data_IF_372302000220
#
_entry.id   IF_372302000220
#
_cell.length_a   1.000
_cell.length_b   1.000
_cell.length_c   1.000
_cell.angle_alpha   90.00
_cell.angle_beta   90.00
_cell.angle_gamma   90.00
#
_symmetry.space_group_name_H-M   'P 1'
#
loop_
_entity.id
_entity.type
_entity.pdbx_description
1 polymer ?
#
# COMPACT_ATOMS: atom_id res chain seq x y z
N UNK A 1 22.19 14.85 4.62
CA UNK A 1 22.14 15.97 3.85
C UNK A 1 22.98 16.95 4.17
N UNK A 2 23.83 17.57 3.14
CA UNK A 2 24.92 18.80 3.46
C UNK A 2 23.99 19.95 3.28
N UNK A 3 24.31 21.19 4.18
CA UNK A 3 24.00 22.56 3.93
C UNK A 3 25.13 23.18 4.02
N UNK A 4 25.31 24.04 2.50
CA UNK A 4 26.22 25.06 2.65
C UNK A 4 25.28 26.10 2.29
N UNK A 5 26.45 27.17 1.92
CA UNK A 5 25.87 28.91 1.90
C UNK A 5 24.60 28.54 0.50
N UNK A 6 24.72 27.82 -0.70
CA UNK A 6 23.76 27.40 -1.61
C UNK A 6 22.58 27.07 -1.56
N UNK A 7 22.76 26.12 -0.48
CA UNK A 7 21.67 25.58 -0.57
C UNK A 7 21.95 24.27 0.30
N UNK A 8 20.67 23.60 0.31
CA UNK A 8 21.01 21.82 0.71
C UNK A 8 21.07 20.50 -0.46
N UNK A 9 22.05 19.61 -0.55
CA UNK A 9 22.50 18.78 -1.09
C UNK A 9 22.24 17.36 -0.30
N UNK A 10 21.51 16.50 -1.23
CA UNK A 10 21.42 15.02 -0.92
C UNK A 10 22.26 14.70 -1.49
N UNK A 11 23.58 13.95 -0.81
CA UNK A 11 24.75 13.00 -0.84
C UNK A 11 24.05 11.59 -0.40
N UNK A 12 24.52 10.86 -1.35
CA UNK A 12 24.62 9.35 -0.86
C UNK A 12 26.42 9.25 -0.90
N UNK A 13 26.76 8.64 0.33
CA UNK A 13 27.98 8.71 0.72
C UNK A 13 28.39 6.92 0.91
N UNK A 14 28.75 6.17 0.30
CA UNK A 14 29.28 5.24 0.25
C UNK A 14 31.04 4.62 0.70
N UNK A 15 31.31 4.10 1.65
CA UNK A 15 32.58 3.62 2.20
C UNK A 15 33.14 2.66 1.87
N UNK A 16 34.32 2.27 1.02
CA UNK A 16 34.89 0.73 0.70
C UNK A 16 36.90 0.79 1.14
N UNK A 17 36.81 -0.10 2.51
CA UNK A 17 38.07 -0.08 2.71
C UNK A 17 39.12 -0.96 1.60
N UNK A 18 39.99 -0.44 0.85
CA UNK A 18 40.86 -1.31 0.07
C UNK A 18 42.27 -1.39 1.33
N UNK A 19 43.19 -2.36 0.71
CA UNK A 19 44.70 -2.68 0.99
C UNK A 19 45.05 -2.38 -0.04
N UNK A 20 45.64 -1.28 -0.60
CA UNK A 20 46.72 -0.98 -1.51
C UNK A 20 48.42 -0.98 -0.72
N UNK A 21 49.26 -1.80 -1.22
CA UNK A 21 50.33 -1.83 -1.06
C UNK A 21 50.84 -1.80 0.45
N UNK A 22 49.77 -2.77 1.22
CA UNK A 22 49.61 -2.99 2.54
C UNK A 22 49.42 -1.65 3.43
N UNK A 23 48.80 -0.90 3.03
CA UNK A 23 48.03 0.42 3.35
C UNK A 23 46.57 0.22 3.77
N UNK A 24 46.18 0.48 4.57
CA UNK A 24 44.45 0.59 4.13
C UNK A 24 44.20 1.93 3.82
N UNK A 25 43.82 2.12 3.13
CA UNK A 25 42.84 3.20 2.03
C UNK A 25 41.61 2.91 2.22
N UNK A 26 40.66 4.31 2.64
CA UNK A 26 39.13 4.46 2.99
C UNK A 26 38.96 4.65 1.44
N UNK A 27 37.84 4.32 0.38
CA UNK A 27 37.78 5.14 -0.64
C UNK A 27 36.58 5.44 -0.51
N UNK A 28 35.98 7.01 -0.16
CA UNK A 28 34.61 7.46 -0.43
C UNK A 28 34.02 8.06 -1.51
N UNK A 29 32.97 7.13 -1.81
CA UNK A 29 32.38 7.79 -3.45
C UNK A 29 31.05 8.70 -3.14
N UNK A 30 31.02 9.66 -3.22
CA UNK A 30 29.67 10.99 -2.90
C UNK A 30 29.54 11.03 -3.90
N UNK A 31 27.72 10.87 -4.39
CA UNK A 31 26.86 10.65 -5.93
C UNK A 31 25.75 12.05 -4.88
N UNK A 32 25.57 12.67 -5.74
CA UNK A 32 24.76 13.35 -5.96
C UNK A 32 23.53 12.80 -6.07
N UNK A 33 22.11 12.82 -5.20
CA UNK A 33 20.68 11.94 -5.44
C UNK A 33 19.75 12.71 -5.43
N UNK A 34 19.86 14.13 -5.34
CA UNK A 34 18.79 15.14 -5.51
C UNK A 34 18.22 14.77 -7.25
N UNK A 35 18.85 15.09 -7.90
CA UNK A 35 18.12 15.03 -9.36
C UNK A 35 16.96 13.66 -9.82
N UNK A 36 18.23 12.68 -9.54
CA UNK A 36 17.47 11.21 -8.84
C UNK A 36 16.32 10.51 -8.33
N UNK A 37 16.10 11.64 -7.00
CA UNK A 37 15.08 11.54 -6.30
C UNK A 37 13.75 12.63 -6.77
N UNK A 38 14.09 13.53 -6.96
CA UNK A 38 13.27 14.35 -8.04
C UNK A 38 13.00 13.53 -9.58
N UNK A 39 13.14 13.16 -10.42
CA UNK A 39 13.23 12.19 -11.35
C UNK A 39 12.11 11.06 -10.98
N UNK A 40 12.60 10.53 -9.97
CA UNK A 40 11.39 9.20 -9.33
C UNK A 40 9.86 9.94 -8.63
N UNK A 41 10.13 10.67 -8.37
CA UNK A 41 9.45 11.37 -7.17
C UNK A 41 8.14 12.00 -8.93
N UNK A 42 8.81 12.47 -9.75
CA UNK A 42 7.98 13.04 -10.78
C UNK A 42 6.98 11.98 -11.34
N UNK A 43 8.13 11.05 -12.06
CA UNK A 43 8.10 10.04 -12.99
C UNK A 43 6.20 9.13 -12.04
N UNK A 44 6.99 9.06 -10.36
CA UNK A 44 5.86 8.42 -9.64
C UNK A 44 4.22 9.62 -9.76
N UNK A 45 4.27 10.58 -9.72
CA UNK A 45 3.61 11.65 -10.39
C UNK A 45 2.87 11.63 -11.48
N UNK A 46 3.48 11.41 -12.20
CA UNK A 46 3.06 11.31 -13.98
C UNK A 46 1.92 10.14 -14.21
N UNK A 47 2.75 9.12 -13.87
CA UNK A 47 2.04 7.45 -13.47
C UNK A 47 0.72 7.53 -12.73
N UNK A 48 0.90 8.49 -10.99
CA UNK A 48 -0.37 8.21 -10.76
C UNK A 48 -1.53 9.48 -11.64
N UNK A 49 -1.53 10.32 -12.29
CA UNK A 49 -2.04 11.10 -13.12
C UNK A 49 -2.43 10.77 -14.28
N UNK A 50 -1.77 9.59 -14.11
CA UNK A 50 -2.48 8.62 -16.02
C UNK A 50 -3.11 7.57 -15.38
N UNK A 51 -2.86 7.22 -14.04
CA UNK A 51 -4.05 6.05 -13.49
C UNK A 51 -5.22 6.59 -13.55
N UNK A 52 -5.56 7.67 -12.44
CA UNK A 52 -6.34 9.00 -12.55
C UNK A 52 -7.08 8.94 -13.41
N UNK A 53 -6.53 9.90 -14.71
CA UNK A 53 -7.16 10.40 -15.72
C UNK A 53 -7.47 9.12 -17.12
N UNK A 54 -7.21 7.99 -16.81
CA UNK A 54 -7.56 6.52 -17.22
C UNK A 54 -8.85 6.28 -16.34
N UNK A 55 -9.35 5.89 -14.69
CA UNK A 55 -9.97 5.70 -14.13
C UNK A 55 -11.34 6.69 -14.32
N UNK A 56 -10.77 7.74 -14.05
CA UNK A 56 -12.25 8.79 -14.70
C UNK A 56 -12.74 8.87 -15.74
N UNK A 57 -11.76 8.30 -16.62
CA UNK A 57 -12.43 8.52 -18.48
C UNK A 57 -13.33 7.24 -18.37
N UNK A 58 -12.48 6.07 -17.75
CA UNK A 58 -13.37 4.75 -17.68
C UNK A 58 -14.79 5.02 -16.81
N UNK A 59 -15.51 5.76 -15.80
CA UNK A 59 -16.46 5.78 -15.02
C UNK A 59 -17.32 6.95 -16.12
N UNK A 60 -16.68 8.42 -16.91
CA UNK A 60 -17.32 8.93 -17.30
C UNK A 60 -18.08 8.38 -18.60
N UNK A 61 -16.86 7.57 -19.02
CA UNK A 61 -17.79 7.52 -20.54
C UNK A 61 -18.91 6.78 -20.53
N UNK A 62 -18.94 5.73 -20.24
CA UNK A 62 -20.05 4.88 -19.99
C UNK A 62 -21.58 5.40 -19.35
N UNK A 63 -21.42 6.39 -18.16
CA UNK A 63 -22.26 7.21 -17.68
C UNK A 63 -23.01 8.11 -18.69
N UNK A 64 -21.96 8.61 -19.62
CA UNK A 64 -22.62 9.47 -20.71
C UNK A 64 -23.04 8.55 -21.91
N UNK A 65 -22.12 8.27 -22.21
CA UNK A 65 -23.70 6.73 -23.89
C UNK A 65 -24.17 6.12 -23.29
N UNK A 66 -24.71 5.73 -21.67
CA UNK A 66 -25.68 5.19 -21.19
C UNK A 66 -26.86 6.60 -21.33
N UNK A 67 -26.37 7.21 -20.87
CA UNK A 67 -27.79 8.69 -20.32
C UNK A 67 -27.97 9.05 -22.13
N UNK A 68 -26.51 9.09 -23.43
CA UNK A 68 -27.04 9.41 -24.48
C UNK A 68 -28.55 8.39 -25.19
N UNK A 69 -27.95 7.38 -25.16
CA UNK A 69 -28.75 6.02 -25.00
C UNK A 69 -30.18 6.02 -24.69
N UNK A 70 -30.29 6.06 -23.34
CA UNK A 70 -31.60 6.38 -23.00
C UNK A 70 -32.48 7.78 -23.79
N UNK A 71 -31.45 8.97 -23.56
CA UNK A 71 -32.65 9.91 -23.93
C UNK A 71 -32.95 9.48 -25.14
N UNK A 72 -31.90 8.91 -26.32
CA UNK A 72 -32.31 8.60 -27.94
C UNK A 72 -34.01 7.80 -28.17
N UNK A 73 -33.63 6.33 -26.72
CA UNK A 73 -34.73 5.59 -26.99
C UNK A 73 -36.25 6.59 -26.33
N UNK A 74 -36.11 7.39 -25.21
CA UNK A 74 -37.02 8.43 -25.23
C UNK A 74 -38.01 9.24 -26.15
N UNK A 75 -37.28 9.17 -27.30
CA UNK A 75 -37.71 10.12 -28.22
C UNK A 75 -37.83 9.17 -29.06
N UNK A 76 -38.13 7.86 -29.12
CA UNK A 76 -38.18 6.85 -30.31
C UNK A 76 -39.30 6.47 -30.24
N UNK A 77 -40.45 6.85 -31.57
CA UNK A 77 -41.85 6.28 -31.25
C UNK A 77 -41.74 4.63 -31.46
N UNK A 78 -41.06 3.93 -31.94
CA UNK A 78 -41.32 2.50 -32.16
C UNK A 78 -40.68 1.81 -30.58
N UNK A 79 -40.23 2.36 -29.74
CA UNK A 79 -40.29 1.60 -28.49
C UNK A 79 -41.47 1.85 -27.87
N UNK A 80 -41.09 -0.25 -27.48
CA UNK A 80 -42.57 -0.28 -26.83
C UNK A 80 -42.32 0.22 -24.91
N UNK A 81 -43.88 1.10 -24.81
CA UNK A 81 -43.50 1.30 -22.89
C UNK A 81 -42.78 0.28 -21.99
N UNK A 82 -42.90 -1.02 -22.37
CA UNK A 82 -42.23 -2.07 -21.13
C UNK A 82 -40.81 -2.23 -21.40
N UNK A 83 -40.61 -1.98 -22.85
CA UNK A 83 -38.73 -2.21 -23.46
C UNK A 83 -38.65 -0.87 -22.86
N UNK A 84 -38.61 0.35 -22.99
CA UNK A 84 -38.98 1.73 -22.45
C UNK A 84 -38.07 1.32 -21.45
N UNK A 85 -39.48 1.18 -20.25
CA UNK A 85 -39.15 0.84 -18.90
C UNK A 85 -38.25 0.22 -18.27
N UNK A 86 -37.93 -1.41 -19.17
CA UNK A 86 -36.65 -2.10 -18.61
C UNK A 86 -35.41 -1.59 -18.95
N UNK A 87 -35.48 -0.84 -19.58
CA UNK A 87 -34.08 -0.61 -20.75
C UNK A 87 -33.86 0.99 -19.88
N UNK A 88 -34.40 1.80 -19.09
CA UNK A 88 -34.08 2.89 -18.35
C UNK A 88 -33.92 2.26 -17.14
N UNK A 89 -34.70 1.71 -16.39
CA UNK A 89 -34.06 0.71 -15.06
C UNK A 89 -32.66 0.82 -15.06
N UNK A 90 -32.60 -0.62 -16.29
CA UNK A 90 -31.10 -0.95 -16.32
C UNK A 90 -30.19 0.10 -16.79
N UNK A 91 -30.17 0.96 -17.52
CA UNK A 91 -28.97 2.09 -18.18
C UNK A 91 -28.96 2.93 -16.41
N UNK A 92 -29.95 3.54 -15.74
CA UNK A 92 -30.01 3.94 -14.29
C UNK A 92 -29.43 3.07 -13.22
N UNK A 93 -29.34 1.79 -13.27
CA UNK A 93 -28.81 1.20 -12.49
C UNK A 93 -27.24 1.10 -12.42
N UNK A 94 -26.47 0.56 -14.17
CA UNK A 94 -25.62 1.01 -14.57
C UNK A 94 -24.94 2.42 -14.21
N UNK A 95 -25.52 3.05 -14.39
CA UNK A 95 -25.03 5.08 -13.66
C UNK A 95 -24.82 4.79 -12.46
N UNK A 96 -25.23 4.15 -11.68
CA UNK A 96 -25.62 4.48 -10.50
C UNK A 96 -24.61 3.45 -9.86
N UNK A 97 -24.55 2.06 -9.92
CA UNK A 97 -23.04 1.58 -9.93
C UNK A 97 -21.60 2.20 -10.40
N UNK A 98 -21.71 2.78 -11.68
CA UNK A 98 -20.47 3.62 -12.12
C UNK A 98 -19.98 4.69 -11.27
N UNK A 99 -21.25 5.67 -10.70
CA UNK A 99 -21.24 6.31 -9.72
C UNK A 99 -20.75 6.26 -8.56
N UNK A 100 -20.95 4.99 -8.06
CA UNK A 100 -20.49 4.89 -6.67
C UNK A 100 -18.74 4.47 -6.37
N UNK A 101 -18.79 3.35 -7.64
CA UNK A 101 -16.83 3.06 -8.52
C UNK A 101 -16.28 4.33 -8.06
N UNK A 102 -16.82 5.60 -9.03
CA UNK A 102 -16.00 6.70 -9.15
C UNK A 102 -15.82 7.20 -7.50
N UNK A 103 -16.83 7.39 -6.54
CA UNK A 103 -16.88 8.14 -5.10
C UNK A 103 -15.72 7.17 -4.26
N UNK A 104 -15.93 5.95 -4.77
CA UNK A 104 -14.95 5.17 -3.45
C UNK A 104 -13.52 5.32 -4.50
N UNK A 105 -13.17 5.88 -5.78
CA UNK A 105 -11.97 5.70 -6.24
C UNK A 105 -11.55 7.25 -5.20
N UNK A 106 -12.30 8.01 -5.42
CA UNK A 106 -12.02 9.58 -5.17
C UNK A 106 -11.34 9.40 -3.29
N UNK A 107 -12.80 8.74 -3.11
CA UNK A 107 -12.45 8.52 -1.49
C UNK A 107 -10.69 7.48 -1.36
N UNK A 108 -10.54 6.79 -2.09
CA UNK A 108 -9.35 6.22 -2.16
C UNK A 108 -8.07 7.10 -2.04
N UNK A 109 -8.67 7.87 -3.02
CA UNK A 109 -7.22 8.95 -3.50
C UNK A 109 -6.84 10.11 -2.25
N UNK A 110 -8.24 10.52 -1.52
CA UNK A 110 -8.32 11.08 -0.87
C UNK A 110 -7.36 10.76 0.56
N UNK A 111 -7.52 9.06 0.86
CA UNK A 111 -6.40 8.55 1.99
C UNK A 111 -5.19 8.36 1.31
N UNK A 112 -4.85 8.76 0.24
CA UNK A 112 -3.41 8.21 -0.29
C UNK A 112 -3.09 9.51 -0.14
N UNK A 113 -3.42 10.52 -0.52
CA UNK A 113 -2.83 12.28 -0.31
C UNK A 113 -3.12 12.60 0.58
N UNK A 114 -3.89 12.40 1.68
CA UNK A 114 -4.08 13.30 3.07
C UNK A 114 -3.46 12.33 4.40
N UNK A 115 -2.61 11.76 4.26
CA UNK A 115 -2.06 11.44 5.39
C UNK A 115 -1.19 12.72 6.64
N UNK A 116 -1.94 12.64 7.78
CA UNK A 116 -1.64 13.73 8.83
C UNK A 116 -0.15 13.63 8.80
N UNK A 117 0.18 14.47 9.73
CA UNK A 117 1.70 14.58 10.48
C UNK A 117 1.31 13.52 11.58
N UNK A 118 2.22 12.60 11.65
CA UNK A 118 2.59 11.41 12.77
C UNK A 118 2.80 12.20 14.25
N UNK A 119 1.89 12.03 15.08
CA UNK A 119 1.72 12.23 16.43
C UNK A 119 2.63 11.00 17.21
N UNK A 120 3.97 11.37 17.12
CA UNK A 120 4.33 10.10 17.39
C UNK A 120 4.62 10.04 19.46
N UNK A 121 4.28 8.77 19.88
CA UNK A 121 4.36 8.40 21.39
C UNK A 121 5.19 7.37 21.68
N UNK A 122 5.83 6.71 22.62
CA UNK A 122 6.32 5.61 22.71
C UNK A 122 5.31 4.29 23.06
N UNK A 123 5.44 3.21 22.21
CA UNK A 123 4.25 2.23 21.75
C UNK A 123 4.59 1.17 22.71
N UNK A 124 4.05 0.59 23.61
CA UNK A 124 4.98 -0.61 23.90
C UNK A 124 4.17 -1.79 22.56
N UNK A 125 5.31 -2.67 21.73
CA UNK A 125 4.49 -3.42 20.91
C UNK A 125 3.79 -4.67 21.42
N UNK A 126 4.11 -4.91 22.13
CA UNK A 126 3.13 -6.12 22.71
C UNK A 126 1.77 -6.01 22.69
N UNK A 127 1.58 -4.95 23.62
CA UNK A 127 0.23 -4.51 23.26
C UNK A 127 -0.37 -4.02 22.41
N UNK A 128 0.47 -3.18 21.08
CA UNK A 128 -0.28 -2.66 20.37
C UNK A 128 -0.29 -3.80 19.35
N UNK A 129 0.42 -4.93 19.06
CA UNK A 129 0.07 -5.95 18.16
C UNK A 129 -0.74 -6.76 18.53
N UNK A 130 -0.83 -7.16 19.74
CA UNK A 130 -2.15 -7.82 20.17
C UNK A 130 -3.55 -6.99 20.07
N UNK A 131 -3.64 -6.07 20.24
CA UNK A 131 -4.91 -4.74 20.30
C UNK A 131 -5.20 -4.98 18.64
N UNK A 132 -3.74 -5.26 17.56
CA UNK A 132 -4.29 -5.33 16.40
C UNK A 132 -4.71 -6.77 15.26
N UNK A 133 -4.31 -7.61 16.44
CA UNK A 133 -4.86 -9.13 16.36
C UNK A 133 -6.51 -8.84 16.62
N UNK A 134 -6.79 -8.81 17.63
CA UNK A 134 -8.36 -8.54 18.29
C UNK A 134 -8.64 -7.85 17.28
N UNK A 135 -8.67 -7.06 17.00
CA UNK A 135 -9.76 -5.79 15.82
C UNK A 135 -9.51 -6.64 14.08
N UNK A 136 -8.60 -7.15 14.17
CA UNK A 136 -8.42 -8.47 12.33
C UNK A 136 -9.31 -8.72 12.86
N UNK A 137 -9.78 -10.15 13.68
CA UNK A 137 -10.15 -10.98 14.22
C UNK A 137 -11.87 -10.84 14.44
N UNK A 138 -12.30 -9.26 13.98
CA UNK A 138 -13.60 -9.36 14.16
C UNK A 138 -14.22 -8.84 12.68
N UNK A 139 -13.20 -8.89 11.89
CA UNK A 139 -14.12 -8.72 10.45
C UNK A 139 -15.11 -9.41 10.35
N UNK A 140 -16.12 -9.42 9.24
CA UNK A 140 -16.97 -10.37 8.66
C UNK A 140 -16.16 -11.36 7.44
N UNK A 141 -15.93 -12.69 7.16
CA UNK A 141 -15.48 -13.26 6.00
C UNK A 141 -13.71 -13.62 6.46
N UNK A 142 -13.18 -12.94 7.26
CA UNK A 142 -11.88 -13.96 7.63
C UNK A 142 -11.99 -15.21 7.43
N UNK A 143 -11.21 -15.81 6.87
CA UNK A 143 -10.58 -17.47 7.04
C UNK A 143 -10.06 -17.76 8.55
N UNK A 144 -10.76 -18.98 9.33
CA UNK A 144 -10.03 -19.84 10.27
C UNK A 144 -8.21 -19.62 10.02
N UNK A 145 -7.75 -18.35 10.61
CA UNK A 145 -6.35 -18.58 10.45
C UNK A 145 -5.84 -18.05 11.85
N UNK A 146 -4.41 -19.49 11.83
CA UNK A 146 -3.63 -19.25 13.21
C UNK A 146 -3.08 -18.15 13.46
N UNK A 147 -2.76 -17.59 14.28
CA UNK A 147 -2.10 -16.21 14.39
C UNK A 147 -1.04 -16.10 15.59
N UNK A 148 0.32 -16.42 15.05
CA UNK A 148 1.84 -16.37 16.06
C UNK A 148 2.22 -15.34 16.10
N UNK A 149 2.42 -14.84 17.39
CA UNK A 149 3.33 -13.50 18.39
C UNK A 149 3.88 -13.50 18.65
N UNK A 150 5.38 -13.38 18.38
CA UNK A 150 6.87 -13.57 18.84
C UNK A 150 7.52 -12.28 18.87
N UNK A 151 7.87 -11.71 20.32
CA UNK A 151 8.02 -9.96 20.13
C UNK A 151 9.13 -10.43 21.19
N UNK A 152 10.47 -10.09 20.75
CA UNK A 152 12.09 -9.92 21.69
C UNK A 152 12.73 -8.61 22.04
N UNK A 153 12.72 -8.20 23.05
CA UNK A 153 12.25 -8.32 24.07
C UNK A 153 11.01 -8.29 24.64
N UNK A 154 10.12 -8.69 25.00
CA UNK A 154 8.61 -8.52 25.50
C UNK A 154 8.12 -7.24 25.48
N UNK A 155 9.59 -6.40 26.30
CA UNK A 155 8.85 -5.01 26.51
C UNK A 155 9.16 -4.31 25.59
N UNK A 156 9.74 -4.67 24.31
CA UNK A 156 10.24 -3.58 22.88
C UNK A 156 9.06 -2.86 22.74
N UNK A 157 9.90 -2.04 22.62
CA UNK A 157 9.03 -0.32 22.34
C UNK A 157 9.49 0.06 21.14
N UNK A 158 8.73 1.38 20.25
CA UNK A 158 9.09 1.85 19.10
C UNK A 158 8.14 3.60 19.14
N UNK A 159 9.39 4.31 19.09
CA UNK A 159 8.60 5.76 18.78
C UNK A 159 8.20 6.23 17.81
N UNK A 160 6.34 6.30 18.28
CA UNK A 160 5.49 6.15 16.69
C UNK A 160 4.25 6.84 17.09
N UNK A 161 3.44 7.18 15.61
CA UNK A 161 2.39 7.15 15.52
C UNK A 161 1.51 5.84 15.61
N UNK A 162 0.65 5.60 16.82
CA UNK A 162 -0.11 4.52 16.98
C UNK A 162 -0.80 4.23 16.26
N UNK A 163 -1.92 5.21 15.56
CA UNK A 163 -2.68 5.39 14.79
C UNK A 163 -2.73 5.19 13.50
N UNK A 164 -1.38 5.73 12.78
CA UNK A 164 -1.00 5.52 12.00
C UNK A 164 -0.08 4.02 11.32
N UNK A 165 0.72 3.70 12.81
CA UNK A 165 1.29 2.31 12.43
C UNK A 165 -0.01 1.66 12.71
N UNK A 166 -1.02 1.63 13.20
CA UNK A 166 -2.28 0.76 13.41
C UNK A 166 -2.79 0.50 12.19
N UNK A 167 -3.11 1.16 11.39
CA UNK A 167 -3.44 1.46 9.75
C UNK A 167 -2.24 1.00 8.58
N UNK A 168 -1.07 0.72 9.20
CA UNK A 168 -0.01 0.00 8.65
C UNK A 168 0.03 -1.42 9.11
N UNK A 169 -0.51 -1.87 10.15
CA UNK A 169 0.03 -2.98 10.51
C UNK A 169 -1.55 -3.80 9.93
N UNK A 170 -3.14 -3.38 10.32
CA UNK A 170 -4.13 -3.78 9.76
C UNK A 170 -4.07 -4.14 8.43
N UNK A 171 -3.32 -2.96 7.60
CA UNK A 171 -3.22 -3.08 6.04
C UNK A 171 -2.55 -4.67 5.40
N UNK A 172 -1.61 -4.71 6.67
CA UNK A 172 -0.27 -5.84 5.71
C UNK A 172 -1.23 -7.16 6.58
N UNK A 173 -2.10 -6.82 7.61
CA UNK A 173 -2.53 -8.26 8.27
C UNK A 173 -3.82 -8.56 7.00
N UNK A 174 -4.46 -7.61 6.53
CA UNK A 174 -5.64 -7.62 5.15
C UNK A 174 -5.29 -8.46 4.35
N UNK A 175 -3.73 -7.97 4.16
CA UNK A 175 -2.96 -8.65 2.83
C UNK A 175 -2.89 -9.98 2.84
N UNK A 176 -2.39 -10.08 4.13
CA UNK A 176 -2.26 -12.09 4.35
C UNK A 176 -3.70 -12.43 4.45
N UNK A 177 -4.72 -11.78 5.40
CA UNK A 177 -6.04 -12.82 5.62
C UNK A 177 -6.36 -12.95 3.97
N UNK A 178 -6.38 -12.00 2.77
CA UNK A 178 -6.76 -11.89 1.40
C UNK A 178 -6.25 -13.21 0.80
N UNK A 179 -4.75 -13.56 0.41
CA UNK A 179 -3.70 -14.00 0.28
C UNK A 179 -4.05 -15.62 0.76
N UNK A 180 -4.77 -15.77 2.37
CA UNK A 180 -4.64 -17.18 3.23
C UNK A 180 -6.65 -17.70 2.58
N UNK A 181 -6.97 -16.95 1.50
CA UNK A 181 -8.70 -16.97 1.39
C UNK A 181 -8.72 -18.41 0.82
N UNK A 182 -9.65 -19.67 1.33
CA UNK A 182 -9.62 -20.87 0.98
C UNK A 182 -7.98 -21.66 1.29
N UNK A 183 -7.53 -21.49 2.21
CA UNK A 183 -6.45 -22.24 2.72
C UNK A 183 -6.85 -23.09 3.85
N UNK A 184 -6.57 -24.12 4.17
CA UNK A 184 -6.98 -25.21 5.19
C UNK A 184 -5.74 -25.20 6.34
N UNK A 185 -4.66 -24.66 5.96
CA UNK A 185 -3.64 -24.54 6.49
C UNK A 185 -2.77 -23.45 7.30
N UNK A 186 -3.52 -22.21 6.92
CA UNK A 186 -3.69 -20.89 6.63
C UNK A 186 -3.13 -20.07 8.20
N UNK A 187 -2.22 -19.58 8.29
CA UNK A 187 -0.75 -19.32 9.12
C UNK A 187 -0.87 -18.12 9.02
N UNK A 188 -0.26 -17.01 9.83
CA UNK A 188 0.06 -15.66 10.06
C UNK A 188 1.31 -15.77 11.21
N UNK A 189 2.68 -15.48 11.00
CA UNK A 189 3.40 -14.62 12.13
C UNK A 189 3.72 -13.51 12.23
N UNK A 190 3.70 -12.77 13.27
CA UNK A 190 3.79 -11.36 13.51
C UNK A 190 4.92 -11.38 14.74
N UNK A 191 6.12 -10.81 14.29
CA UNK A 191 7.37 -10.62 14.88
C UNK A 191 7.88 -9.56 14.92
N UNK A 192 8.60 -9.08 16.28
CA UNK A 192 8.96 -7.69 16.49
C UNK A 192 10.39 -7.92 17.29
N UNK A 193 11.60 -7.55 16.65
CA UNK A 193 12.99 -7.49 17.31
C UNK A 193 13.64 -6.11 16.87
N UNK A 194 14.97 -6.20 18.15
CA UNK A 194 15.69 -5.55 17.23
C UNK A 194 16.68 -5.66 16.51
N UNK A 195 16.66 -5.12 15.19
CA UNK A 195 17.66 -4.87 14.08
C UNK A 195 18.91 -4.68 14.17
N UNK A 196 19.89 -5.27 13.39
CA UNK A 196 21.41 -4.68 13.42
C UNK A 196 21.76 -3.58 13.56
N UNK A 197 20.98 -2.59 13.38
CA UNK A 197 21.50 -1.33 13.24
C UNK A 197 20.90 -0.44 14.15
N UNK A 198 20.31 -0.93 14.88
CA UNK A 198 19.62 -0.73 16.37
C UNK A 198 17.82 -0.13 16.05
N UNK A 199 17.73 -0.46 14.73
CA UNK A 199 16.41 -0.39 14.45
C UNK A 199 15.47 -1.23 14.92
N UNK A 200 14.00 -0.87 14.86
CA UNK A 200 12.95 -1.75 15.45
C UNK A 200 12.15 -2.32 13.96
N UNK A 201 12.56 -3.91 14.03
CA UNK A 201 11.97 -4.58 13.14
C UNK A 201 10.60 -5.22 13.09
N UNK A 202 9.47 -4.79 12.73
CA UNK A 202 7.93 -5.51 12.65
C UNK A 202 7.50 -6.14 11.55
N UNK A 203 7.63 -7.53 11.39
CA UNK A 203 7.14 -8.54 10.47
C UNK A 203 5.49 -9.05 10.48
N UNK A 204 5.30 -9.41 9.44
CA UNK A 204 4.00 -9.75 9.21
C UNK A 204 4.11 -10.87 8.01
N UNK A 205 4.23 -11.97 8.22
CA UNK A 205 4.61 -13.49 7.82
C UNK A 205 3.52 -13.88 7.30
N UNK A 206 2.79 -14.28 6.43
CA UNK A 206 1.78 -15.18 5.97
C UNK A 206 2.28 -16.65 4.96
N UNK A 207 1.88 -17.79 4.73
CA UNK A 207 1.95 -18.60 4.30
C UNK A 207 1.20 -18.84 2.96
N UNK A 208 1.07 -17.68 2.28
CA UNK A 208 0.06 -18.03 1.31
C UNK A 208 1.00 -18.46 -0.03
N UNK A 209 0.25 -17.85 -1.03
CA UNK A 209 0.98 -18.50 -2.37
C UNK A 209 2.04 -17.36 -2.57
N UNK A 210 2.50 -16.73 -2.29
CA UNK A 210 3.14 -15.77 -2.45
C UNK A 210 3.27 -14.98 -3.84
N UNK A 211 4.20 -13.96 -3.84
CA UNK A 211 3.90 -13.27 -4.49
C UNK A 211 4.88 -13.25 -5.97
N UNK A 212 4.54 -13.21 -7.82
CA UNK A 212 5.49 -13.35 -8.78
C UNK A 212 6.49 -12.21 -8.95
N UNK A 213 7.68 -12.58 -9.11
CA UNK A 213 8.80 -11.71 -9.82
C UNK A 213 8.17 -10.74 -10.25
N UNK A 214 7.13 -10.93 -11.22
CA UNK A 214 6.66 -10.16 -12.35
C UNK A 214 6.11 -9.27 -11.78
N UNK A 215 5.76 -9.32 -10.93
CA UNK A 215 4.70 -7.72 -10.18
C UNK A 215 5.43 -7.41 -8.67
N UNK A 216 6.42 -8.53 -8.77
CA UNK A 216 7.04 -7.55 -7.27
C UNK A 216 7.71 -6.24 -6.65
N UNK A 217 7.91 -5.45 -8.41
CA UNK A 217 7.88 -4.44 -8.31
C UNK A 217 7.14 -3.70 -8.21
N UNK A 218 5.63 -3.84 -8.56
CA UNK A 218 4.52 -2.86 -8.72
C UNK A 218 3.74 -2.97 -7.74
N UNK A 219 3.56 -3.63 -6.60
CA UNK A 219 2.48 -4.14 -5.55
C UNK A 219 2.76 -2.70 -4.45
N UNK A 220 4.01 -1.76 -4.69
CA UNK A 220 3.69 -0.52 -3.94
C UNK A 220 3.50 1.24 -4.56
N UNK A 221 3.20 0.56 -6.14
CA UNK A 221 2.59 1.25 -7.11
C UNK A 221 1.16 1.89 -6.76
N UNK A 222 0.46 3.47 -6.23
CA UNK A 222 -0.55 3.40 -6.07
C UNK A 222 -1.48 2.80 -7.12
N UNK A 223 -2.69 2.49 -6.65
CA UNK A 223 -3.82 2.05 -7.28
C UNK A 223 -3.35 0.55 -7.95
N UNK A 224 -2.17 -0.42 -8.53
CA UNK A 224 -1.87 -1.38 -8.77
C UNK A 224 -2.37 -2.31 -7.33
N UNK A 225 -3.46 -2.89 -8.22
CA UNK A 225 -4.19 -4.46 -7.35
C UNK A 225 -4.30 -5.23 -7.91
N UNK A 226 -4.15 -6.84 -7.48
CA UNK A 226 -4.81 -7.84 -8.69
C UNK A 226 -6.16 -8.41 -7.60
N UNK A 227 -6.66 -7.93 -6.95
CA UNK A 227 -7.66 -7.94 -5.72
C UNK A 227 -8.99 -7.33 -6.90
N UNK A 228 -10.22 -8.04 -6.71
CA UNK A 228 -11.00 -7.82 -7.69
C UNK A 228 -12.25 -6.41 -6.92
N UNK A 229 -11.93 -6.51 -5.69
CA UNK A 229 -12.46 -5.32 -4.78
C UNK A 229 -11.06 -4.58 -4.13
N UNK A 230 -10.41 -4.91 -4.53
CA UNK A 230 -9.00 -3.67 -3.88
C UNK A 230 -8.80 -2.39 -4.53
N UNK A 231 -8.35 -1.13 -3.74
CA UNK A 231 -8.60 -0.11 -3.65
C UNK A 231 -7.03 -0.23 -4.82
N UNK A 232 -6.02 -0.92 -4.68
CA UNK A 232 -4.55 -0.43 -4.51
C UNK A 232 -3.58 0.45 -3.92
N UNK A 233 -4.21 0.83 -2.83
CA UNK A 233 -3.55 1.96 -2.35
C UNK A 233 -3.23 1.66 -0.66
N UNK A 234 -3.23 0.45 -0.35
CA UNK A 234 -2.90 0.10 1.18
C UNK A 234 -1.56 0.55 0.90
N UNK A 235 -0.79 -0.52 0.23
CA UNK A 235 0.97 -0.72 0.48
C UNK A 235 1.61 0.36 -0.06
N UNK A 236 0.91 1.34 -0.35
CA UNK A 236 1.26 2.39 -1.37
C UNK A 236 1.26 3.97 -0.06
N UNK A 237 0.22 3.53 0.55
CA UNK A 237 0.06 4.64 1.80
C UNK A 237 0.52 3.93 3.06
N UNK A 238 1.00 2.43 3.59
CA UNK A 238 1.70 2.17 4.47
C UNK A 238 3.08 2.47 4.18
N UNK A 239 3.81 2.20 2.97
CA UNK A 239 5.17 3.10 2.52
C UNK A 239 5.48 4.35 2.76
N UNK A 240 4.90 5.08 2.51
CA UNK A 240 4.72 6.63 2.77
C UNK A 240 4.43 6.82 4.26
N UNK A 241 3.31 6.41 5.28
CA UNK A 241 3.24 6.57 6.54
C UNK A 241 4.66 5.76 7.34
N UNK A 242 5.39 5.02 6.69
CA UNK A 242 6.25 4.51 7.13
C UNK A 242 7.60 5.52 6.62
N UNK A 243 7.63 6.02 5.83
CA UNK A 243 8.66 7.24 4.94
C UNK A 243 8.63 8.84 6.10
N UNK A 244 7.13 8.75 6.38
CA UNK A 244 6.88 9.89 7.25
C UNK A 244 7.34 9.69 9.04
N UNK A 245 8.10 8.76 9.33
CA UNK A 245 8.36 8.26 10.35
C UNK A 245 10.17 7.76 10.55
N UNK A 246 10.43 8.17 9.46
CA UNK A 246 12.01 7.98 9.05
C UNK A 246 12.24 6.54 9.13
N UNK A 247 11.22 5.57 8.83
CA UNK A 247 11.35 4.21 8.35
C UNK A 247 11.05 3.88 7.18
N UNK A 248 10.88 2.25 6.85
CA UNK A 248 10.69 1.93 5.65
C UNK A 248 9.87 0.65 6.04
N UNK A 249 9.33 0.58 4.37
CA UNK A 249 8.65 -1.07 4.44
C UNK A 249 9.09 -1.49 3.30
N UNK A 250 9.44 -3.25 3.62
CA UNK A 250 9.96 -3.86 2.83
C UNK A 250 9.23 -5.08 2.38
N UNK A 251 9.24 -6.05 1.04
CA UNK A 251 8.75 -7.13 1.39
C UNK A 251 9.75 -8.10 0.73
N UNK A 252 9.74 -9.11 0.86
CA UNK A 252 10.31 -10.42 0.46
C UNK A 252 9.16 -11.85 0.29
N UNK A 253 8.99 -12.53 -0.89
CA UNK A 253 8.33 -13.06 -1.14
C UNK A 253 9.29 -14.25 -1.74
N UNK A 254 8.25 -15.56 -1.29
CA UNK A 254 9.00 -17.04 -2.31
C UNK A 254 7.62 -17.36 -2.99
N UNK A 255 7.08 -17.32 -4.09
CA UNK A 255 5.94 -18.05 -5.25
C UNK A 255 5.86 -19.34 -4.54
N UNK A 256 4.84 -19.81 -4.01
CA UNK A 256 3.67 -20.43 -3.73
C UNK A 256 4.48 -21.11 -2.38
N UNK A 257 5.00 -20.51 -2.10
CA UNK A 257 5.07 -20.80 -0.04
C UNK A 257 4.78 -19.32 0.97
N UNK A 258 5.17 -18.45 0.51
CA UNK A 258 5.42 -16.79 1.56
C UNK A 258 5.33 -15.54 1.08
N UNK A 259 4.88 -14.94 2.16
CA UNK A 259 5.17 -13.22 2.09
C UNK A 259 5.45 -13.33 3.52
N UNK A 260 6.89 -12.06 3.19
CA UNK A 260 6.87 -11.47 4.37
C UNK A 260 6.79 -9.82 4.41
N UNK A 261 6.30 -9.20 4.78
CA UNK A 261 6.15 -7.25 5.02
C UNK A 261 6.93 -7.34 6.40
N UNK A 262 8.21 -6.31 5.83
CA UNK A 262 8.94 -5.72 7.32
C UNK A 262 8.67 -4.36 7.09
N UNK A 263 8.59 -3.98 8.31
CA UNK A 263 8.28 -2.16 8.92
C UNK A 263 9.86 -2.54 9.75
N UNK A 264 10.11 -1.32 9.15
CA UNK A 264 11.73 -0.95 9.92
C UNK A 264 11.43 0.30 9.85
N UNK A 265 11.51 0.61 11.58
CA UNK A 265 11.78 1.79 12.42
C UNK A 265 12.44 2.31 13.43
#
# INVERSE_FOLDING_TARGET
TFTNERGSVQLLVSASRILLKDKPITLLVMNDIENELDEKEIDSWVRLIRVLSHEIMNSIAPVTSLSDTLLSMHSDPEITPDDLKRNTENGLKVISETGKGLISFVESYRKFTRIPRPERELINLNEFIQRAVILSSTEPNFPEVTIDVCIEPEDLKVFADPNLMGQVLLNLMKNAFYALRGREDAHITLSAEHGPTGKVLIRVRDNGPGISPEIMNEIFVPFFTTKEEGSGIGLSVSRQIMRMHGGNLKVSSIEGKETVFTIII
#
